data_IF_067421889182
#
_entry.id   IF_067421889182
#
_cell.length_a   1.000
_cell.length_b   1.000
_cell.length_c   1.000
_cell.angle_alpha   90.00
_cell.angle_beta   90.00
_cell.angle_gamma   90.00
#
_symmetry.space_group_name_H-M   'P 1'
#
loop_
_entity.id
_entity.type
_entity.pdbx_description
1 polymer ?
#
# COMPACT_ATOMS: atom_id res chain seq x y z
N UNK A 1 20.54 -16.94 -1.95
CA UNK A 1 20.70 -16.18 -2.21
C UNK A 1 21.98 -16.08 -2.74
N UNK A 2 22.11 -15.09 -4.29
CA UNK A 2 24.10 -15.01 -4.83
C UNK A 2 24.27 -13.80 -3.77
N UNK A 3 25.87 -13.67 -3.87
CA UNK A 3 26.17 -12.22 -3.08
C UNK A 3 25.83 -10.82 -3.68
N UNK A 4 26.27 -10.90 -5.08
CA UNK A 4 25.79 -10.03 -6.11
C UNK A 4 24.07 -9.68 -5.74
N UNK A 5 23.11 -10.33 -5.44
CA UNK A 5 21.79 -9.85 -5.23
C UNK A 5 21.70 -9.47 -3.55
N UNK A 6 22.56 -10.08 -2.74
CA UNK A 6 22.15 -9.36 -1.44
C UNK A 6 23.07 -8.02 -1.31
N UNK A 7 23.94 -7.64 -2.10
CA UNK A 7 24.58 -6.13 -2.78
C UNK A 7 23.43 -5.48 -3.03
N UNK A 8 22.25 -5.86 -4.05
CA UNK A 8 21.66 -4.81 -4.71
C UNK A 8 20.36 -4.30 -3.30
N UNK A 9 19.81 -5.82 -2.93
CA UNK A 9 19.01 -5.81 -1.78
C UNK A 9 19.24 -4.01 -0.32
N UNK A 10 21.03 -4.12 -0.19
CA UNK A 10 21.68 -3.41 0.58
C UNK A 10 21.44 -2.13 0.24
N UNK A 11 21.81 -1.77 -1.38
CA UNK A 11 21.45 -0.75 -1.92
C UNK A 11 20.43 -0.17 -2.15
N UNK A 12 19.11 -0.70 -1.94
CA UNK A 12 18.09 -0.37 -2.10
C UNK A 12 17.25 0.42 -1.01
N UNK A 13 18.16 -0.80 -0.11
CA UNK A 13 17.73 -0.39 1.52
C UNK A 13 18.99 0.91 2.44
N UNK A 14 19.87 0.78 1.94
CA UNK A 14 20.01 2.07 2.10
C UNK A 14 19.84 3.75 1.23
N UNK A 15 19.09 3.50 0.13
CA UNK A 15 18.39 4.72 -0.43
C UNK A 15 16.86 4.90 0.11
N UNK A 16 16.49 4.07 0.38
CA UNK A 16 15.29 4.22 1.45
C UNK A 16 15.58 4.71 2.55
N UNK A 17 16.26 4.03 3.34
CA UNK A 17 16.90 4.61 4.64
C UNK A 17 17.38 6.61 4.32
N UNK A 18 18.31 6.25 3.24
CA UNK A 18 18.84 7.96 2.86
C UNK A 18 17.10 8.27 2.92
N UNK A 19 16.06 8.39 2.12
CA UNK A 19 15.07 9.13 2.09
C UNK A 19 14.49 9.32 3.60
N UNK A 20 14.24 8.25 3.99
CA UNK A 20 13.41 8.67 5.46
C UNK A 20 14.10 9.77 6.25
N UNK A 21 15.58 9.13 6.32
CA UNK A 21 16.12 10.39 7.42
C UNK A 21 15.81 11.62 6.74
N UNK A 22 16.34 12.03 5.11
CA UNK A 22 16.00 13.42 4.63
C UNK A 22 14.53 14.23 4.98
N UNK A 23 13.61 13.04 4.98
CA UNK A 23 12.43 13.86 5.55
C UNK A 23 11.98 14.02 6.99
N UNK A 24 12.63 13.12 7.90
CA UNK A 24 12.44 12.89 9.35
C UNK A 24 13.07 13.91 9.79
N UNK A 25 13.99 14.75 8.69
CA UNK A 25 14.91 15.79 9.36
C UNK A 25 14.55 17.30 8.94
N UNK A 26 13.49 17.16 7.63
CA UNK A 26 13.57 18.17 7.05
C UNK A 26 12.09 18.62 7.49
N UNK A 27 10.81 17.92 7.59
CA UNK A 27 9.46 18.18 8.07
C UNK A 27 9.55 17.40 9.91
N UNK A 28 8.14 18.18 9.72
CA UNK A 28 7.57 18.59 11.52
C UNK A 28 6.94 17.01 11.83
N UNK A 29 6.05 16.76 10.98
CA UNK A 29 5.03 16.06 11.45
C UNK A 29 4.24 15.02 9.96
N UNK A 30 5.30 14.10 9.77
CA UNK A 30 5.50 13.08 8.82
C UNK A 30 4.58 11.78 9.43
N UNK A 31 4.26 11.20 8.39
CA UNK A 31 3.41 10.06 9.00
C UNK A 31 3.57 8.64 7.75
N UNK A 32 3.70 7.57 8.61
CA UNK A 32 3.59 6.47 7.34
C UNK A 32 2.23 5.60 7.43
N UNK A 33 2.01 5.54 6.02
CA UNK A 33 0.58 4.74 5.29
C UNK A 33 1.15 3.24 5.42
N UNK A 34 -0.01 2.97 6.44
CA UNK A 34 0.45 1.24 6.30
C UNK A 34 -1.02 0.63 5.57
N UNK A 35 -0.94 -0.07 4.96
CA UNK A 35 -2.13 -1.21 4.32
C UNK A 35 -2.41 -2.23 4.89
N UNK A 36 -1.44 -2.40 5.97
CA UNK A 36 -1.16 -4.28 5.99
C UNK A 36 -0.53 -4.93 5.33
N UNK A 37 -0.76 -4.45 4.03
CA UNK A 37 0.30 -5.52 2.82
C UNK A 37 1.82 -5.06 2.92
N UNK A 38 1.74 -5.90 2.06
CA UNK A 38 3.70 -6.32 1.84
C UNK A 38 4.32 -5.03 1.84
N UNK A 39 4.29 -4.46 0.72
CA UNK A 39 4.94 -3.52 0.68
C UNK A 39 5.05 -2.42 1.40
N UNK A 40 3.98 -2.08 2.85
CA UNK A 40 3.80 -1.30 4.05
C UNK A 40 4.60 -1.88 4.56
N UNK A 41 4.79 -3.23 4.74
CA UNK A 41 4.88 -4.09 6.22
C UNK A 41 6.88 -3.44 5.46
N UNK A 42 7.43 -3.66 4.65
CA UNK A 42 8.66 -3.55 4.32
C UNK A 42 9.19 -2.31 4.74
N UNK A 43 8.03 -1.34 3.99
CA UNK A 43 8.34 0.51 4.39
C UNK A 43 8.51 0.71 5.69
N UNK A 44 7.52 0.14 6.85
CA UNK A 44 7.65 0.15 8.47
C UNK A 44 8.91 -0.38 8.51
N UNK A 45 9.57 -1.94 8.37
CA UNK A 45 10.77 -2.37 8.47
C UNK A 45 12.03 -1.31 8.34
N UNK A 46 12.24 -0.50 7.08
CA UNK A 46 12.87 0.61 6.62
C UNK A 46 12.83 1.50 7.31
N UNK A 47 11.55 1.96 8.06
CA UNK A 47 11.67 3.39 8.82
C UNK A 47 12.53 3.21 10.05
N UNK A 48 12.22 1.92 11.21
CA UNK A 48 12.79 1.37 12.52
C UNK A 48 14.06 1.05 11.69
N UNK A 49 14.69 0.61 10.79
CA UNK A 49 16.18 0.61 10.38
C UNK A 49 16.93 2.31 10.49
N UNK A 50 16.34 2.55 9.32
CA UNK A 50 16.59 4.53 9.36
C UNK A 50 16.49 5.00 10.87
N UNK A 51 15.88 4.98 11.68
CA UNK A 51 16.29 5.78 12.91
C UNK A 51 16.26 4.66 13.72
N UNK A 52 17.39 4.35 13.57
CA UNK A 52 18.17 3.04 14.29
C UNK A 52 17.12 2.43 15.75
N UNK A 53 16.17 2.46 15.38
CA UNK A 53 15.02 1.89 16.34
C UNK A 53 15.26 0.18 16.74
N UNK A 54 15.70 -0.64 16.09
CA UNK A 54 15.89 -2.03 15.76
C UNK A 54 14.99 -2.80 15.71
N UNK A 55 13.56 -2.04 16.25
CA UNK A 55 12.39 -2.48 16.82
C UNK A 55 12.54 -2.75 18.13
N UNK A 56 12.82 -1.66 19.03
CA UNK A 56 12.93 -1.69 20.43
C UNK A 56 12.11 -0.26 21.07
N UNK A 57 12.02 0.24 19.72
CA UNK A 57 11.63 1.54 20.44
C UNK A 57 10.31 1.91 19.59
N UNK A 58 9.44 2.75 19.47
CA UNK A 58 8.36 3.55 18.91
C UNK A 58 9.00 4.27 18.06
N UNK A 59 8.25 4.19 16.80
CA UNK A 59 8.71 5.44 15.73
C UNK A 59 8.36 6.98 16.51
N UNK A 60 9.43 7.90 16.33
CA UNK A 60 8.41 9.42 16.59
C UNK A 60 7.69 9.89 15.84
N UNK A 61 7.06 9.33 15.01
CA UNK A 61 5.28 9.84 14.34
C UNK A 61 4.67 8.31 14.00
N UNK A 62 3.27 8.88 13.89
CA UNK A 62 2.52 7.75 13.84
C UNK A 62 2.09 7.21 12.46
N UNK A 63 1.76 5.67 12.64
CA UNK A 63 1.55 5.10 11.73
C UNK A 63 -0.11 4.92 11.37
N UNK A 64 -0.30 5.78 9.91
CA UNK A 64 -2.29 6.12 9.64
C UNK A 64 -2.69 4.40 8.40
N UNK A 65 -3.75 4.37 8.79
CA UNK A 65 -4.39 3.66 8.22
C UNK A 65 -5.83 4.00 7.60
N UNK A 66 -5.94 3.81 6.58
CA UNK A 66 -7.26 3.72 6.20
C UNK A 66 -8.16 2.71 5.95
N UNK A 67 -9.17 2.52 7.30
CA UNK A 67 -9.93 1.59 7.10
C UNK A 67 -11.34 1.45 6.58
N UNK A 68 -11.45 0.78 5.24
CA UNK A 68 -12.63 1.02 4.06
C UNK A 68 -13.93 0.03 4.86
N UNK A 69 -13.83 -0.65 5.94
CA UNK A 69 -14.77 -1.14 6.29
C UNK A 69 -14.75 -2.59 5.63
N UNK A 70 -14.29 -2.81 4.28
CA UNK A 70 -14.31 -3.55 3.59
C UNK A 70 -12.50 -4.72 3.41
N UNK A 71 -11.85 -4.23 4.46
CA UNK A 71 -10.34 -4.98 4.63
C UNK A 71 -10.82 -6.28 4.90
N UNK A 72 -9.46 -7.26 4.47
CA UNK A 72 -9.26 -8.73 4.86
C UNK A 72 -9.25 -8.61 6.22
N UNK A 73 -10.41 -9.42 7.21
CA UNK A 73 -10.03 -9.67 9.04
C UNK A 73 -8.40 -10.25 8.81
N UNK A 74 -8.03 -10.77 8.44
CA UNK A 74 -6.16 -11.43 8.69
C UNK A 74 -5.53 -10.21 8.41
N UNK A 75 -5.83 -9.22 7.61
CA UNK A 75 -4.99 -7.59 7.59
C UNK A 75 -5.07 -6.89 8.50
N UNK A 76 -6.29 -6.56 9.20
CA UNK A 76 -6.85 -5.80 10.18
C UNK A 76 -6.38 -6.36 11.66
N UNK A 77 -6.15 -7.91 11.68
CA UNK A 77 -5.69 -8.56 12.78
C UNK A 77 -3.69 -8.60 12.98
N UNK A 78 -3.56 -8.43 11.86
CA UNK A 78 -1.87 -8.70 11.60
C UNK A 78 -1.64 -7.22 12.18
N UNK A 79 -2.39 -6.19 11.22
CA UNK A 79 -2.17 -4.55 11.72
C UNK A 79 -1.60 -4.02 13.09
N UNK A 80 -3.30 -4.73 13.81
CA UNK A 80 -3.19 -4.28 14.99
C UNK A 80 -2.21 -5.10 16.14
N UNK A 81 -2.13 -6.18 16.15
CA UNK A 81 -1.10 -7.07 16.57
C UNK A 81 0.58 -6.61 16.04
N UNK A 82 1.11 -6.38 14.83
CA UNK A 82 2.60 -5.43 14.30
C UNK A 82 2.82 -4.26 15.26
N UNK A 83 1.47 -3.68 15.31
CA UNK A 83 1.64 -1.96 15.61
C UNK A 83 1.73 -1.64 17.18
N UNK A 84 1.18 -2.74 17.83
CA UNK A 84 0.89 -3.15 19.03
C UNK A 84 2.06 -3.62 19.94
N UNK A 85 2.46 -4.55 19.54
CA UNK A 85 3.95 -5.12 20.01
C UNK A 85 5.20 -4.27 19.72
N UNK A 86 4.97 -3.43 19.00
CA UNK A 86 6.21 -2.89 18.40
C UNK A 86 5.75 -1.22 19.17
N UNK A 87 4.48 -0.78 20.02
CA UNK A 87 4.84 0.01 20.54
C UNK A 87 4.67 1.40 19.45
N UNK A 88 4.48 1.00 18.28
CA UNK A 88 3.82 2.12 17.33
C UNK A 88 2.22 2.44 17.80
N UNK A 89 2.75 3.89 17.62
CA UNK A 89 1.09 5.03 17.45
C UNK A 89 0.15 4.93 16.22
N UNK A 90 -1.09 3.93 16.48
CA UNK A 90 -2.13 3.93 15.17
C UNK A 90 -2.99 4.94 14.89
N UNK A 91 -3.13 5.39 13.96
CA UNK A 91 -4.34 6.41 13.53
C UNK A 91 -4.96 5.22 12.90
N UNK A 92 -6.46 5.22 12.78
CA UNK A 92 -7.28 4.74 12.11
C UNK A 92 -8.19 5.75 11.01
N UNK A 93 -8.16 6.01 9.92
CA UNK A 93 -9.25 7.06 9.58
C UNK A 93 -9.89 5.96 8.71
N UNK A 94 -11.82 6.00 9.13
CA UNK A 94 -12.53 5.25 8.92
C UNK A 94 -13.44 5.62 7.58
N UNK A 95 -13.36 5.16 6.52
CA UNK A 95 -14.36 5.40 5.63
C UNK A 95 -15.70 5.40 5.55
N UNK A 96 -15.88 4.58 6.65
CA UNK A 96 -17.42 4.52 7.55
C UNK A 96 -18.12 5.83 8.27
N UNK A 97 -16.51 6.40 8.62
CA UNK A 97 -16.75 7.17 9.70
C UNK A 97 -17.22 8.65 8.42
N UNK A 98 -16.25 8.68 7.44
CA UNK A 98 -16.82 9.81 6.61
C UNK A 98 -17.67 9.67 5.67
N UNK A 99 -18.48 8.66 5.08
CA UNK A 99 -19.95 8.23 5.01
C UNK A 99 -20.72 9.23 6.34
N UNK A 100 -20.55 8.16 7.68
CA UNK A 100 -21.81 8.94 8.42
C UNK A 100 -21.73 10.43 8.52
N UNK A 101 -20.38 11.03 8.39
CA UNK A 101 -20.29 12.32 8.81
C UNK A 101 -20.70 13.37 7.45
N UNK A 102 -21.01 12.38 6.15
CA UNK A 102 -21.43 13.10 4.82
C UNK A 102 -20.41 13.39 3.78
N UNK A 103 -19.02 13.47 4.50
CA UNK A 103 -17.89 13.46 3.83
C UNK A 103 -17.84 12.79 2.34
N UNK A 104 -18.13 11.64 2.18
CA UNK A 104 -18.06 10.90 0.93
C UNK A 104 -19.92 9.87 1.16
N UNK A 105 -19.89 9.67 -0.28
CA UNK A 105 -21.29 8.96 -0.65
C UNK A 105 -21.08 7.69 -1.05
N UNK A 106 -21.26 6.28 -0.14
CA UNK A 106 -21.07 5.13 -1.41
C UNK A 106 -22.37 4.52 -2.24
N UNK A 107 -22.23 4.34 -3.34
CA UNK A 107 -23.93 3.76 -3.88
C UNK A 107 -24.64 2.88 -3.41
N UNK A 108 -23.91 1.84 -2.47
CA UNK A 108 -24.25 0.69 -1.44
C UNK A 108 -23.26 -0.05 -0.73
N UNK A 109 -23.91 -0.54 -0.16
CA UNK A 109 -23.17 -1.22 1.07
C UNK A 109 -22.35 -2.27 0.56
N UNK A 110 -22.58 -2.58 -0.17
CA UNK A 110 -21.42 -3.72 -0.90
C UNK A 110 -20.81 -3.24 -2.31
N UNK A 111 -20.89 -1.76 -2.49
CA UNK A 111 -20.25 -1.16 -3.61
C UNK A 111 -18.63 -1.21 -2.93
N UNK A 112 -17.29 -0.83 -4.24
CA UNK A 112 -15.90 -0.86 -3.60
C UNK A 112 -15.92 1.03 -2.92
N UNK A 113 -15.40 0.38 -1.90
CA UNK A 113 -14.95 1.84 -1.01
C UNK A 113 -13.80 2.34 -1.25
N UNK A 114 -12.84 1.56 -2.24
CA UNK A 114 -11.54 2.05 -2.92
C UNK A 114 -11.23 3.23 -3.31
N UNK A 115 -12.66 3.70 -3.99
CA UNK A 115 -12.01 5.67 -4.67
C UNK A 115 -12.51 6.65 -3.48
N UNK A 116 -13.54 6.09 -2.15
CA UNK A 116 -13.75 6.60 -0.72
C UNK A 116 -12.24 6.85 -0.03
N UNK A 117 -11.29 6.26 -0.13
CA UNK A 117 -10.12 5.83 0.90
C UNK A 117 -9.51 7.54 0.15
N UNK A 118 -9.43 8.24 -0.63
CA UNK A 118 -8.84 8.96 -1.01
C UNK A 118 -9.31 10.37 -0.55
N UNK A 119 -10.47 10.99 -0.18
CA UNK A 119 -11.23 11.47 0.46
C UNK A 119 -11.28 11.18 1.97
N UNK A 120 -10.95 10.39 2.84
CA UNK A 120 -10.81 9.94 4.06
C UNK A 120 -9.64 10.40 4.43
N UNK A 121 -8.28 9.67 3.16
CA UNK A 121 -6.93 10.11 3.94
C UNK A 121 -6.53 11.39 3.80
N UNK A 122 -7.07 12.41 2.78
CA UNK A 122 -6.68 13.79 2.72
C UNK A 122 -7.42 14.42 4.26
N UNK A 123 -8.78 14.09 4.50
CA UNK A 123 -9.07 15.01 5.53
C UNK A 123 -8.81 14.45 6.99
N UNK A 124 -7.97 13.13 6.68
CA UNK A 124 -7.33 12.62 8.34
C UNK A 124 -5.57 13.25 8.06
N UNK A 125 -5.02 13.52 7.17
CA UNK A 125 -4.02 13.90 7.38
C UNK A 125 -4.00 15.76 7.04
N UNK A 126 -4.81 16.40 6.70
CA UNK A 126 -5.39 17.49 7.24
C UNK A 126 -5.51 17.87 8.87
N UNK A 127 -6.51 16.92 9.31
CA UNK A 127 -6.75 17.13 10.64
C UNK A 127 -5.67 16.33 11.64
N UNK A 128 -4.92 16.41 11.33
CA UNK A 128 -3.21 16.02 12.06
C UNK A 128 -2.73 16.81 10.92
N UNK A 129 -3.06 17.82 10.45
CA UNK A 129 -1.88 18.52 9.84
C UNK A 129 -0.12 18.18 9.53
N UNK A 130 -0.20 16.68 8.82
CA UNK A 130 0.63 16.34 8.42
C UNK A 130 1.18 16.82 7.11
N UNK A 131 2.47 16.97 7.46
CA UNK A 131 3.49 17.19 6.53
C UNK A 131 4.16 16.87 5.19
N UNK A 132 4.30 15.48 5.78
CA UNK A 132 4.62 14.39 4.85
C UNK A 132 4.12 12.89 4.91
N UNK A 133 3.69 12.57 3.97
CA UNK A 133 3.47 10.97 4.20
C UNK A 133 4.09 9.84 3.23
N UNK A 134 4.60 8.87 4.01
CA UNK A 134 5.49 7.99 3.83
C UNK A 134 4.38 6.72 3.16
N UNK A 135 4.37 6.47 1.63
CA UNK A 135 3.86 5.37 0.87
C UNK A 135 5.07 4.77 0.59
N UNK A 136 4.26 3.29 0.55
CA UNK A 136 5.01 2.00 -0.17
C UNK A 136 4.95 1.73 -1.44
N UNK A 137 4.45 3.07 -2.51
CA UNK A 137 4.30 2.75 -3.79
C UNK A 137 5.51 2.81 -4.58
N UNK A 138 5.88 1.82 -5.67
CA UNK A 138 7.18 1.13 -6.38
C UNK A 138 6.24 1.73 -7.88
N UNK A 139 7.97 1.99 -8.91
CA UNK A 139 7.97 2.24 -10.12
C UNK A 139 7.15 1.42 -11.03
N UNK A 140 7.80 0.00 -10.56
CA UNK A 140 7.66 -1.40 -11.52
C UNK A 140 5.73 -1.73 -11.35
N UNK A 141 5.16 -1.23 -10.17
CA UNK A 141 3.51 -1.82 -9.63
C UNK A 141 2.77 -1.16 -10.93
N UNK A 142 3.02 0.04 -11.17
CA UNK A 142 1.83 0.86 -12.35
C UNK A 142 3.03 2.03 -13.26
N UNK A 143 1.93 2.48 -14.49
CA UNK A 143 2.95 3.24 -15.61
C UNK A 143 3.05 4.65 -14.96
N UNK A 144 1.70 4.86 -14.35
CA UNK A 144 1.74 6.32 -13.70
C UNK A 144 2.21 6.53 -12.49
N UNK A 145 3.09 5.63 -11.62
CA UNK A 145 4.19 5.21 -10.39
C UNK A 145 5.10 5.46 -10.88
N UNK A 146 5.63 5.19 -12.12
CA UNK A 146 6.52 5.04 -13.35
C UNK A 146 7.19 7.18 -13.24
N UNK A 147 6.23 7.58 -14.00
CA UNK A 147 5.80 9.42 -13.70
C UNK A 147 6.40 9.72 -12.13
N UNK A 148 5.60 9.31 -11.01
CA UNK A 148 5.84 9.63 -9.80
C UNK A 148 7.32 10.22 -9.46
N UNK A 149 7.69 11.04 -8.37
CA UNK A 149 9.12 11.15 -7.90
C UNK A 149 8.84 10.55 -6.48
N UNK A 150 10.47 10.41 -5.90
CA UNK A 150 10.36 9.91 -4.79
C UNK A 150 9.30 10.84 -3.64
N UNK A 151 10.06 12.28 -4.04
CA UNK A 151 9.41 13.15 -3.25
C UNK A 151 8.45 13.81 -4.21
N UNK A 152 7.03 13.46 -4.23
CA UNK A 152 5.48 13.35 -5.11
C UNK A 152 4.95 14.54 -4.43
N UNK A 153 4.92 15.95 -4.90
CA UNK A 153 4.51 17.60 -4.51
C UNK A 153 3.08 17.30 -4.37
N UNK A 154 2.31 17.50 -3.47
CA UNK A 154 0.44 17.63 -3.37
C UNK A 154 0.46 19.23 -3.18
N UNK A 155 -0.66 19.70 -3.98
CA UNK A 155 -1.36 20.78 -4.07
C UNK A 155 -1.81 20.96 -2.55
N UNK A 156 -2.60 22.18 -2.15
CA UNK A 156 -3.48 22.21 -1.06
C UNK A 156 -4.60 21.59 -0.60
N UNK A 157 -5.28 20.99 -1.71
CA UNK A 157 -6.28 20.12 -1.79
C UNK A 157 -6.09 18.72 -2.18
N UNK A 158 -3.96 18.14 -1.98
CA UNK A 158 -3.76 17.28 -1.76
C UNK A 158 -3.84 16.31 -3.21
N UNK A 159 -3.87 17.38 -4.34
CA UNK A 159 -4.04 16.35 -5.92
C UNK A 159 -2.19 16.66 -6.25
N UNK A 160 -1.88 15.82 -7.02
CA UNK A 160 -0.52 15.83 -7.53
C UNK A 160 -0.27 17.04 -8.75
N UNK A 161 0.64 17.94 -8.20
CA UNK A 161 0.78 18.95 -8.83
C UNK A 161 2.38 18.78 -9.53
N UNK A 162 1.87 18.84 -11.24
CA UNK A 162 3.54 18.52 -11.86
C UNK A 162 4.04 19.56 -11.84
N UNK A 163 3.72 21.00 -11.78
CA UNK A 163 4.81 22.38 -11.66
C UNK A 163 5.72 22.21 -10.86
N UNK A 164 5.30 21.49 -9.54
CA UNK A 164 5.57 21.45 -8.36
C UNK A 164 6.81 20.40 -8.18
N UNK A 165 7.12 19.72 -9.00
CA UNK A 165 7.88 18.35 -9.03
C UNK A 165 9.18 18.61 -9.27
N UNK A 166 9.81 18.77 -8.36
CA UNK A 166 11.64 18.38 -8.02
C UNK A 166 12.25 17.90 -8.87
N UNK A 167 13.14 18.38 -9.87
CA UNK A 167 14.36 16.88 -10.04
C UNK A 167 14.99 16.55 -8.84
N UNK A 168 15.39 15.43 -9.13
CA UNK A 168 16.23 14.33 -8.05
C UNK A 168 17.50 14.01 -8.72
N UNK A 169 18.65 14.75 -9.39
CA UNK A 169 19.68 14.52 -9.37
C UNK A 169 20.74 14.08 -8.29
N UNK A 170 21.26 12.63 -8.35
CA UNK A 170 22.24 12.46 -7.26
C UNK A 170 21.61 12.01 -6.40
N UNK A 171 20.27 11.72 -6.25
CA UNK A 171 19.76 11.17 -5.01
C UNK A 171 19.21 12.37 -3.93
N UNK A 172 19.60 13.62 -4.47
CA UNK A 172 19.00 14.74 -3.72
C UNK A 172 18.09 15.44 -3.83
N UNK A 173 17.33 15.45 -2.40
CA UNK A 173 16.20 15.90 -2.46
C UNK A 173 15.70 17.25 -1.48
N UNK A 174 14.53 17.59 -2.05
CA UNK A 174 14.44 18.94 -1.54
C UNK A 174 13.10 18.95 -0.86
N UNK A 175 12.61 19.09 0.11
CA UNK A 175 11.71 18.74 1.13
C UNK A 175 11.03 20.09 1.24
N UNK A 176 11.35 21.55 0.74
CA UNK A 176 10.76 22.31 1.22
C UNK A 176 9.35 22.68 0.65
N UNK A 177 7.98 22.71 1.19
CA UNK A 177 6.87 22.96 1.48
C UNK A 177 5.97 24.82 1.25
N UNK A 178 5.10 24.82 1.05
CA UNK A 178 4.84 26.16 1.51
C UNK A 178 3.70 25.80 2.01
N UNK A 179 2.92 26.70 3.16
CA UNK A 179 1.53 26.18 3.69
C UNK A 179 0.73 25.89 3.22
N UNK A 180 0.14 24.74 3.81
CA UNK A 180 -1.09 23.67 3.13
C UNK A 180 -0.69 22.55 1.90
N UNK A 181 0.75 22.85 1.44
CA UNK A 181 1.21 21.68 0.79
C UNK A 181 1.75 20.85 1.39
N UNK A 182 1.81 19.17 0.66
CA UNK A 182 1.98 18.28 1.27
C UNK A 182 3.17 17.19 0.25
N UNK A 183 3.42 16.52 1.16
CA UNK A 183 4.49 15.52 0.04
C UNK A 183 3.82 13.94 0.14
N UNK A 184 4.33 13.78 -0.81
CA UNK A 184 3.80 11.93 -0.61
C UNK A 184 5.37 11.77 -1.17
N UNK A 185 5.52 10.61 -0.06
CA UNK A 185 7.01 10.32 -0.30
C UNK A 185 7.15 8.81 -0.75
N UNK A 186 7.92 8.23 -1.14
CA UNK A 186 7.96 6.96 -1.66
C UNK A 186 9.45 6.15 -1.60
N UNK A 187 9.95 5.94 -0.66
CA UNK A 187 11.05 5.34 -0.31
C UNK A 187 11.47 4.05 -1.01
N UNK A 188 10.71 3.16 -0.90
CA UNK A 188 10.89 2.10 -2.43
C UNK A 188 10.42 2.61 -3.72
N UNK A 189 10.38 3.74 -3.91
CA UNK A 189 10.18 3.53 -5.85
C UNK A 189 11.20 2.48 -5.85
N UNK A 190 12.46 2.19 -5.97
CA UNK A 190 12.90 1.60 -6.84
C UNK A 190 12.86 -0.14 -6.72
N UNK A 191 12.22 -0.39 -6.05
CA UNK A 191 12.31 -1.66 -5.80
C UNK A 191 11.32 -2.24 -6.29
N UNK A 192 11.90 -3.67 -6.90
CA UNK A 192 10.48 -4.45 -7.65
C UNK A 192 9.49 -5.55 -6.97
N UNK A 193 8.99 -6.04 -7.51
CA UNK A 193 7.93 -7.04 -6.52
C UNK A 193 9.05 -8.26 -6.25
N UNK A 194 9.87 -8.37 -6.70
CA UNK A 194 10.36 -9.45 -6.34
C UNK A 194 12.08 -9.38 -4.93
N UNK A 195 12.07 -7.86 -5.63
CA UNK A 195 12.68 -7.63 -4.50
C UNK A 195 12.03 -7.32 -3.35
N UNK A 196 11.18 -6.80 -3.12
CA UNK A 196 10.19 -6.68 -1.84
C UNK A 196 10.34 -8.10 -0.98
N UNK A 197 9.98 -9.35 -1.74
CA UNK A 197 9.57 -10.50 -1.29
C UNK A 197 10.82 -11.18 -1.09
N UNK A 198 11.98 -11.09 -1.43
CA UNK A 198 13.52 -10.72 -0.82
C UNK A 198 13.98 -10.37 0.15
N UNK A 199 13.67 -9.21 0.37
CA UNK A 199 13.31 -8.25 1.23
C UNK A 199 12.73 -8.97 2.37
N UNK A 200 11.44 -9.09 2.34
CA UNK A 200 10.62 -10.09 3.34
C UNK A 200 11.39 -11.60 3.63
N UNK A 201 11.95 -12.14 2.68
CA UNK A 201 13.03 -13.28 3.47
C UNK A 201 14.31 -13.15 3.96
N UNK A 202 15.09 -12.02 3.73
CA UNK A 202 16.35 -11.53 4.28
C UNK A 202 15.96 -11.18 5.43
N UNK A 203 14.54 -10.43 6.05
CA UNK A 203 14.95 -9.89 7.50
C UNK A 203 13.74 -10.49 7.89
N UNK A 204 13.32 -11.71 7.56
CA UNK A 204 12.54 -13.02 7.89
C UNK A 204 11.00 -12.10 8.71
N UNK A 205 10.38 -11.24 7.53
CA UNK A 205 9.25 -10.67 8.05
C UNK A 205 7.99 -10.94 8.26
N UNK A 206 7.46 -11.01 9.31
CA UNK A 206 6.23 -11.90 9.15
C UNK A 206 4.82 -11.48 8.34
N UNK A 207 4.27 -11.91 7.67
CA UNK A 207 2.86 -11.14 6.54
C UNK A 207 2.01 -12.10 7.15
N UNK A 208 0.54 -11.23 6.52
CA UNK A 208 -0.74 -11.68 6.91
C UNK A 208 -0.86 -13.24 5.87
N UNK A 209 -1.47 -14.29 7.03
CA UNK A 209 -1.82 -15.07 6.25
C UNK A 209 -2.31 -15.45 4.64
N UNK A 210 -2.82 -14.64 4.35
CA UNK A 210 -3.53 -14.30 3.01
C UNK A 210 -2.60 -14.11 1.54
N UNK A 211 -1.24 -14.06 1.93
CA UNK A 211 -0.34 -13.99 0.83
C UNK A 211 0.53 -15.50 1.29
N UNK A 212 -0.07 -16.28 1.70
CA UNK A 212 0.41 -17.86 1.61
C UNK A 212 -0.79 -18.68 1.04
N UNK A 213 -0.80 -19.83 0.36
CA UNK A 213 -1.91 -20.63 0.01
C UNK A 213 -2.81 -20.90 1.29
N UNK A 214 -3.89 -21.15 1.10
CA UNK A 214 -4.86 -21.57 1.59
C UNK A 214 -6.14 -21.99 1.17
N UNK A 215 -7.10 -22.56 1.91
CA UNK A 215 -8.24 -22.73 1.09
C UNK A 215 -9.16 -21.67 1.14
N UNK A 216 -10.06 -21.46 0.42
CA UNK A 216 -11.19 -20.23 0.45
C UNK A 216 -12.64 -20.22 -0.54
N UNK A 217 -13.50 -20.44 -0.09
CA UNK A 217 -14.65 -20.20 -0.89
C UNK A 217 -14.55 -18.56 -2.19
N UNK A 218 -14.76 -18.63 -3.56
CA UNK A 218 -14.49 -17.84 -4.28
C UNK A 218 -15.87 -17.95 -5.51
N UNK A 219 -16.22 -16.50 -5.95
CA UNK A 219 -16.84 -16.81 -6.84
C UNK A 219 -15.86 -16.11 -8.01
N UNK A 220 -16.09 -16.49 -9.40
CA UNK A 220 -15.84 -16.17 -10.47
C UNK A 220 -16.12 -14.86 -10.95
N UNK A 221 -15.51 -13.60 -11.25
CA UNK A 221 -16.37 -12.50 -11.64
C UNK A 221 -15.35 -11.91 -12.78
N UNK A 222 -15.55 -11.52 -13.64
CA UNK A 222 -14.90 -10.66 -14.72
C UNK A 222 -13.43 -11.28 -15.02
N UNK A 223 -13.54 -12.42 -14.79
CA UNK A 223 -11.94 -13.43 -14.54
C UNK A 223 -11.32 -13.37 -13.11
N UNK A 224 -11.84 -12.81 -12.31
CA UNK A 224 -11.15 -12.78 -10.91
C UNK A 224 -11.89 -13.57 -10.20
N UNK A 225 -11.17 -14.39 -9.28
CA UNK A 225 -11.39 -15.27 -7.78
C UNK A 225 -11.87 -14.12 -7.04
N UNK A 226 -12.74 -13.68 -6.43
CA UNK A 226 -13.50 -12.76 -5.41
C UNK A 226 -13.79 -13.58 -4.67
N UNK A 227 -12.98 -13.57 -2.75
CA UNK A 227 -13.81 -14.34 -2.02
C UNK A 227 -15.14 -13.77 -1.28
N UNK A 228 -15.84 -15.32 -1.01
CA UNK A 228 -17.35 -14.86 -0.48
C UNK A 228 -17.12 -14.24 1.06
N UNK A 229 -17.86 -13.58 1.25
CA UNK A 229 -18.02 -12.18 2.50
C UNK A 229 -19.07 -11.61 2.90
N UNK A 230 -18.87 -11.02 3.48
CA UNK A 230 -20.58 -10.13 3.97
C UNK A 230 -20.65 -9.36 2.67
N UNK A 231 -19.14 -8.86 2.31
CA UNK A 231 -20.05 -7.68 0.92
C UNK A 231 -19.95 -8.24 -0.09
N UNK A 232 -19.44 -9.51 -0.60
CA UNK A 232 -19.58 -10.67 -2.05
C UNK A 232 -19.95 -11.64 -1.52
N UNK A 233 -21.46 -11.41 -1.73
CA UNK A 233 -22.38 -12.77 -1.70
C UNK A 233 -22.60 -13.71 -3.18
N UNK A 234 -22.52 -14.45 -3.29
CA UNK A 234 -23.04 -15.10 -4.82
C UNK A 234 -24.30 -14.65 -4.99
N UNK A 235 -23.95 -14.41 -6.30
CA UNK A 235 -25.08 -14.01 -7.14
C UNK A 235 -26.34 -15.31 -7.50
N UNK A 236 -27.39 -15.26 -8.19
CA UNK A 236 -28.63 -16.14 -8.46
C UNK A 236 -27.84 -17.11 -9.69
N UNK A 237 -27.32 -18.08 -9.49
CA UNK A 237 -26.49 -19.05 -10.90
C UNK A 237 -25.52 -19.23 -10.72
N UNK A 238 -24.93 -18.41 -9.66
CA UNK A 238 -23.01 -18.02 -9.73
C UNK A 238 -22.57 -19.09 -8.77
N UNK A 239 -21.83 -19.83 -9.08
CA UNK A 239 -21.27 -21.10 -8.42
C UNK A 239 -20.13 -20.40 -7.37
N UNK A 240 -20.19 -21.17 -6.15
CA UNK A 240 -19.21 -20.96 -5.01
C UNK A 240 -18.38 -22.68 -5.35
N UNK A 241 -17.17 -22.14 -5.40
CA UNK A 241 -15.75 -22.76 -5.84
C UNK A 241 -15.19 -22.80 -4.73
N UNK A 242 -14.54 -24.04 -3.88
CA UNK A 242 -13.26 -24.11 -2.45
C UNK A 242 -12.54 -24.70 -3.31
N UNK A 243 -11.38 -23.33 -3.27
CA UNK A 243 -9.83 -23.62 -3.60
C UNK A 243 -9.01 -23.36 -2.83
N UNK A 244 -7.75 -23.55 -3.76
CA UNK A 244 -6.44 -23.26 -3.04
C UNK A 244 -6.19 -22.24 -3.97
N UNK A 245 -5.66 -20.98 -2.71
CA UNK A 245 -5.32 -19.10 -3.16
C UNK A 245 -4.73 -18.67 -2.35
N UNK A 246 -3.78 -17.75 -2.82
CA UNK A 246 -3.04 -16.63 -1.96
C UNK A 246 -3.75 -15.21 -2.69
N UNK A 247 -3.27 -14.07 -2.15
CA UNK A 247 -3.54 -12.83 -2.55
C UNK A 247 -1.68 -12.22 -2.92
N UNK A 248 -1.95 -11.52 -4.01
CA UNK A 248 -0.35 -11.02 -4.68
C UNK A 248 -0.46 -9.38 -3.85
N UNK A 249 -1.80 -9.08 -4.13
CA UNK A 249 -1.90 -7.80 -2.98
C UNK A 249 -2.91 -7.71 -1.70
N UNK A 250 -3.14 -6.76 -1.08
CA UNK A 250 -4.24 -6.46 -0.23
C UNK A 250 -4.67 -5.12 -0.41
N UNK A 251 -6.28 -5.01 -0.48
CA UNK A 251 -6.86 -3.95 -0.30
C UNK A 251 -8.37 -4.19 -0.28
N UNK A 252 -9.18 -3.39 -0.86
CA UNK A 252 -10.54 -3.53 -0.46
C UNK A 252 -11.09 -4.89 -0.75
N UNK A 253 -11.57 -5.89 -0.61
CA UNK A 253 -12.22 -7.26 -0.68
C UNK A 253 -12.70 -7.00 -2.25
N UNK A 254 -13.68 -6.09 -2.31
CA UNK A 254 -14.90 -6.09 -3.46
C UNK A 254 -13.99 -5.98 -4.78
N UNK A 255 -12.55 -5.67 -4.91
CA UNK A 255 -11.76 -5.20 -5.98
C UNK A 255 -10.24 -6.11 -5.71
N UNK A 256 -10.35 -6.88 -5.49
CA UNK A 256 -8.68 -7.73 -4.93
C UNK A 256 -9.19 -9.10 -4.99
N UNK A 257 -8.62 -9.60 -6.10
CA UNK A 257 -8.74 -11.13 -6.89
C UNK A 257 -7.75 -11.63 -6.14
N UNK A 258 -7.98 -13.04 -6.10
CA UNK A 258 -7.04 -13.92 -5.44
C UNK A 258 -6.64 -14.94 -6.89
N UNK A 259 -5.55 -15.58 -6.47
CA UNK A 259 -4.50 -16.14 -7.08
C UNK A 259 -4.55 -17.61 -7.11
N UNK A 260 -5.22 -19.03 -7.71
CA UNK A 260 -4.54 -20.18 -7.92
C UNK A 260 -3.28 -20.48 -7.00
N UNK A 261 -2.67 -20.73 -6.15
CA UNK A 261 -1.27 -20.86 -5.66
C UNK A 261 -1.83 -22.08 -4.69
N UNK A 262 -0.54 -22.73 -4.79
CA UNK A 262 0.35 -23.65 -3.68
C UNK A 262 1.23 -23.65 -2.53
N UNK A 263 2.08 -22.50 -3.18
CA UNK A 263 2.94 -21.18 -2.15
C UNK A 263 2.77 -21.27 -0.81
N UNK A 264 3.10 -22.05 -0.04
CA UNK A 264 3.09 -21.98 1.50
C UNK A 264 3.82 -20.88 2.22
N UNK A 265 5.31 -20.63 1.45
CA UNK A 265 6.25 -20.11 2.17
C UNK A 265 6.57 -19.04 1.45
N UNK A 266 7.32 -17.76 2.17
CA UNK A 266 7.46 -16.65 1.06
C UNK A 266 9.19 -17.24 0.22
N UNK A 267 9.68 -18.37 0.33
CA UNK A 267 10.35 -19.30 -0.62
C UNK A 267 9.80 -19.82 -1.88
N UNK A 268 8.63 -19.70 -1.55
CA UNK A 268 7.70 -20.59 -2.74
C UNK A 268 7.19 -19.68 -3.69
N UNK A 269 6.98 -18.56 -2.35
CA UNK A 269 6.22 -17.64 -3.56
C UNK A 269 7.27 -16.84 -4.50
N UNK A 270 8.59 -16.46 -3.96
CA UNK A 270 9.36 -16.13 -4.98
C UNK A 270 9.67 -16.65 -5.87
N UNK A 271 9.33 -18.06 -6.20
CA UNK A 271 9.57 -18.76 -7.07
C UNK A 271 8.42 -19.03 -8.02
N UNK A 272 7.03 -18.63 -7.85
CA UNK A 272 5.97 -18.06 -8.65
C UNK A 272 6.38 -16.60 -8.88
N UNK A 273 6.92 -15.39 -7.99
CA UNK A 273 6.84 -14.17 -8.79
C UNK A 273 8.15 -14.19 -9.86
N UNK A 274 8.98 -14.76 -9.59
CA UNK A 274 9.70 -15.02 -10.65
C UNK A 274 9.56 -15.81 -11.56
N UNK A 275 8.64 -16.44 -11.93
CA UNK A 275 8.29 -16.90 -13.41
C UNK A 275 6.60 -16.46 -14.08
N UNK A 276 6.00 -15.04 -13.13
CA UNK A 276 5.09 -14.66 -13.49
C UNK A 276 5.70 -13.74 -14.81
N UNK A 277 4.84 -13.26 -15.95
CA UNK A 277 4.88 -12.24 -16.68
C UNK A 277 3.97 -11.01 -16.93
N UNK A 278 3.02 -11.07 -15.39
CA UNK A 278 2.04 -10.25 -15.30
C UNK A 278 2.61 -9.42 -14.42
N UNK A 279 2.16 -8.44 -14.13
CA UNK A 279 2.22 -7.25 -12.97
C UNK A 279 1.19 -7.93 -11.96
N UNK A 280 1.53 -7.09 -10.55
CA UNK A 280 1.13 -7.69 -9.47
C UNK A 280 -0.74 -6.75 -9.69
N UNK A 281 -0.49 -6.07 -10.16
CA UNK A 281 -1.41 -5.35 -10.13
C UNK A 281 -2.18 -5.55 -11.50
N UNK A 282 -2.18 -5.99 -12.74
CA UNK A 282 -3.01 -6.20 -13.39
C UNK A 282 -3.47 -7.47 -13.54
N UNK A 283 -2.95 -8.36 -12.49
CA UNK A 283 -3.62 -9.71 -12.29
C UNK A 283 -4.53 -9.87 -11.54
N UNK A 284 -4.31 -9.13 -10.52
CA UNK A 284 -5.43 -9.24 -8.82
C UNK A 284 -6.29 -7.87 -8.65
N UNK A 285 -6.44 -6.70 -9.58
CA UNK A 285 -6.83 -5.64 -9.50
C UNK A 285 -8.11 -5.44 -10.59
N UNK A 286 -9.65 -5.25 -10.27
CA UNK A 286 -10.20 -4.76 -10.94
C UNK A 286 -10.38 -3.77 -12.00
N UNK A 287 -10.06 -2.70 -10.81
CA UNK A 287 -9.92 -1.22 -11.26
C UNK A 287 -8.96 -0.64 -12.90
N UNK A 288 -8.12 -2.24 -12.26
CA UNK A 288 -6.33 -1.77 -13.38
C UNK A 288 -7.37 -2.44 -14.47
N UNK A 289 -7.92 -3.19 -14.30
CA UNK A 289 -7.74 -3.65 -15.61
C UNK A 289 -8.68 -3.46 -16.79
N UNK A 290 -9.30 -2.16 -16.22
CA UNK A 290 -10.46 -1.64 -17.45
C UNK A 290 -10.11 -0.06 -17.39
N UNK A 291 -8.75 0.38 -16.99
CA UNK A 291 -8.11 1.42 -17.15
C UNK A 291 -6.91 1.40 -17.23
N UNK A 292 -5.93 2.16 -18.21
CA UNK A 292 -4.62 2.08 -18.28
C UNK A 292 -4.18 3.46 -17.84
N UNK A 293 -5.19 3.81 -17.22
CA UNK A 293 -4.68 5.33 -16.22
C UNK A 293 -5.43 5.46 -14.83
N UNK A 294 -5.58 3.82 -14.50
CA UNK A 294 -6.34 3.92 -13.49
C UNK A 294 -6.37 5.09 -11.89
N UNK A 295 -4.61 5.18 -11.49
CA UNK A 295 -4.24 6.58 -10.86
C UNK A 295 -4.51 7.50 -11.30
N UNK A 296 -4.76 8.09 -12.72
CA UNK A 296 -4.74 9.12 -13.16
C UNK A 296 -6.16 9.77 -13.14
N UNK A 297 -7.41 8.59 -13.67
CA UNK A 297 -8.39 8.85 -13.12
C UNK A 297 -8.98 8.71 -11.77
N UNK A 298 -8.60 8.41 -10.81
CA UNK A 298 -8.75 8.21 -9.34
C UNK A 298 -8.47 9.79 -8.91
N UNK A 299 -7.45 10.39 -9.44
CA UNK A 299 -6.83 11.84 -9.05
C UNK A 299 -7.83 12.88 -9.69
N UNK A 300 -8.51 12.46 -10.95
CA UNK A 300 -9.65 13.24 -11.44
C UNK A 300 -11.09 13.24 -10.91
N UNK A 301 -11.14 11.94 -10.40
CA UNK A 301 -12.46 12.02 -10.06
C UNK A 301 -12.43 12.21 -8.58
N UNK A 302 -11.07 12.43 -7.96
CA UNK A 302 -11.35 12.91 -6.03
C UNK A 302 -11.26 14.39 -6.37
N UNK A 303 -11.31 14.88 -7.67
CA UNK A 303 -11.35 16.39 -7.80
C UNK A 303 -12.45 16.84 -8.13
N UNK A 304 -13.58 16.48 -7.89
CA UNK A 304 -14.74 16.82 -8.58
C UNK A 304 -15.73 16.27 -7.65
N UNK A 305 -15.71 15.96 -6.26
CA UNK A 305 -16.59 16.41 -4.74
C UNK A 305 -16.01 17.34 -4.22
#
# INVERSE_FOLDING_TARGET
MTSTRVDQLRILEAEAVHVIREVVAELERPVLLFSGGKDSIVLLRLAEKALGMGGSLPLPFPILHVDTGHNFPEVLEFRDRRIRDAGHELIVASVQESINRGRVQEDSPTASRNQLQTRTLLDALEAHRFDAAFGGGRRDEERARAKERVFSFRDEFGQWEPHAQRPEPWSLYNGRIRRGEQIRVFPMSNFTELDVWRYIALEELELPSIYFSHEREVVSRDGMLLAVSSVIAPLQGEAVDRVQVRYRTVGDLTVTGAVRSDAQSVASVIEEVKSSTISERGETRADDRTSQAAMEDRKREGSRV
#
